data_IF_638155710639
#
_entry.id   IF_638155710639
#
_cell.length_a   1.000
_cell.length_b   1.000
_cell.length_c   1.000
_cell.angle_alpha   90.00
_cell.angle_beta   90.00
_cell.angle_gamma   90.00
#
_symmetry.space_group_name_H-M   'P 1'
#
loop_
_entity.id
_entity.type
_entity.pdbx_description
1 polymer ?
#
# COMPACT_ATOMS: atom_id res chain seq x y z
N UNK A 1 25.28 -29.30 -6.30
CA UNK A 1 24.63 -27.69 -6.34
C UNK A 1 25.21 -26.83 -6.03
N UNK A 2 25.77 -26.13 -6.84
CA UNK A 2 26.30 -24.77 -6.27
C UNK A 2 25.84 -23.42 -6.38
N UNK A 3 25.12 -23.25 -5.24
CA UNK A 3 24.95 -21.42 -5.51
C UNK A 3 25.70 -20.54 -5.84
N UNK A 4 25.63 -19.69 -6.61
CA UNK A 4 26.47 -18.59 -7.13
C UNK A 4 25.96 -17.58 -6.23
N UNK A 5 26.99 -16.38 -5.90
CA UNK A 5 26.77 -15.40 -5.14
C UNK A 5 25.57 -14.37 -5.55
N UNK A 6 25.36 -14.72 -6.81
CA UNK A 6 24.51 -13.92 -7.64
C UNK A 6 22.96 -14.58 -7.45
N UNK A 7 22.93 -15.71 -7.59
CA UNK A 7 21.45 -16.60 -6.97
C UNK A 7 21.62 -16.41 -5.68
N UNK A 8 22.43 -16.32 -4.68
CA UNK A 8 21.79 -15.77 -2.76
C UNK A 8 21.33 -14.10 -3.40
N UNK A 9 21.81 -13.42 -3.78
CA UNK A 9 21.28 -11.99 -3.60
C UNK A 9 19.76 -11.90 -4.22
N UNK A 10 19.06 -12.10 -5.67
CA UNK A 10 18.65 -12.73 -6.19
C UNK A 10 17.52 -13.46 -5.13
N UNK A 11 17.60 -14.29 -4.44
CA UNK A 11 16.62 -15.17 -3.40
C UNK A 11 16.46 -13.57 -2.04
N UNK A 12 17.48 -13.48 -1.98
CA UNK A 12 17.34 -12.08 -0.82
C UNK A 12 16.55 -11.11 -1.34
N UNK A 13 16.41 -10.59 -2.18
CA UNK A 13 15.93 -9.78 -3.46
C UNK A 13 14.60 -9.37 -3.32
N UNK A 14 13.98 -11.24 -3.69
CA UNK A 14 12.76 -11.84 -3.76
C UNK A 14 12.33 -11.88 -2.12
N UNK A 15 12.74 -12.07 -1.32
CA UNK A 15 12.13 -11.88 -0.08
C UNK A 15 12.15 -10.22 0.40
N UNK A 16 13.11 -9.93 0.55
CA UNK A 16 12.78 -7.66 0.42
C UNK A 16 11.35 -7.40 -0.16
N UNK A 17 11.11 -7.88 -1.52
CA UNK A 17 10.37 -7.70 -1.60
C UNK A 17 9.13 -7.75 -1.47
N UNK A 18 8.79 -9.34 -0.95
CA UNK A 18 7.78 -10.03 -0.45
C UNK A 18 7.75 -8.52 0.93
N UNK A 19 8.78 -8.41 1.90
CA UNK A 19 8.73 -7.47 3.00
C UNK A 19 7.95 -6.01 2.66
N UNK A 20 8.20 -5.84 1.87
CA UNK A 20 8.02 -4.47 1.62
C UNK A 20 6.58 -4.25 1.00
N UNK A 21 5.88 -5.45 0.87
CA UNK A 21 4.23 -5.09 0.18
C UNK A 21 3.67 -5.36 1.80
N UNK A 22 4.45 -5.82 2.75
CA UNK A 22 3.62 -5.67 4.31
C UNK A 22 3.44 -4.22 4.67
N UNK A 23 3.86 -3.52 3.81
CA UNK A 23 3.33 -1.91 4.23
C UNK A 23 1.98 -1.73 3.61
N UNK A 24 1.40 -2.54 2.56
CA UNK A 24 -0.04 -2.57 2.41
C UNK A 24 -1.20 -2.61 3.29
N UNK A 25 -0.62 -3.14 4.53
CA UNK A 25 -1.70 -3.29 5.72
C UNK A 25 -1.98 -2.09 6.12
N UNK A 26 -1.46 -1.02 6.61
CA UNK A 26 -1.67 0.36 7.27
C UNK A 26 -2.83 0.97 6.05
N UNK A 27 -2.27 1.14 4.77
CA UNK A 27 -3.42 1.61 4.21
C UNK A 27 -5.11 0.83 4.17
N UNK A 28 -4.56 -0.32 3.95
CA UNK A 28 -5.94 -1.28 4.19
C UNK A 28 -6.56 -1.22 5.28
N UNK A 29 -6.10 -0.66 6.28
CA UNK A 29 -6.85 -0.55 7.70
C UNK A 29 -7.31 0.27 7.54
N UNK A 30 -6.39 1.49 7.52
CA UNK A 30 -6.73 3.02 7.85
C UNK A 30 -7.98 3.53 6.43
N UNK A 31 -7.70 2.80 5.29
CA UNK A 31 -9.08 3.26 4.09
C UNK A 31 -9.97 2.76 4.70
N UNK A 32 -9.97 1.59 5.21
CA UNK A 32 -11.46 0.83 5.47
C UNK A 32 -11.97 1.44 6.73
N UNK A 33 -11.63 2.00 7.64
CA UNK A 33 -11.73 2.93 8.82
C UNK A 33 -12.78 4.31 8.49
N UNK A 34 -12.07 4.88 7.56
CA UNK A 34 -12.31 5.88 6.80
C UNK A 34 -13.38 5.75 5.87
N UNK A 35 -13.54 4.47 4.98
CA UNK A 35 -14.68 4.40 4.46
C UNK A 35 -15.90 3.99 5.45
N UNK A 36 -15.61 3.33 6.71
CA UNK A 36 -16.56 3.32 7.33
C UNK A 36 -16.95 4.10 8.01
N UNK A 37 -16.56 5.11 8.44
CA UNK A 37 -16.38 6.83 9.15
C UNK A 37 -17.70 7.36 7.80
N UNK A 38 -17.07 7.42 6.82
CA UNK A 38 -17.46 8.06 5.84
C UNK A 38 -19.31 7.37 5.50
N UNK A 39 -19.32 6.13 5.54
CA UNK A 39 -20.81 5.84 5.61
C UNK A 39 -21.83 6.05 6.42
N UNK A 40 -21.20 6.30 7.57
CA UNK A 40 -21.77 6.19 8.84
C UNK A 40 -22.33 7.83 8.76
N UNK A 41 -21.34 8.64 8.13
CA UNK A 41 -21.40 10.35 8.12
C UNK A 41 -22.45 10.18 6.65
N UNK A 42 -22.43 9.66 5.65
CA UNK A 42 -23.38 9.98 5.06
C UNK A 42 -24.63 9.42 5.43
N UNK A 43 -25.10 8.11 5.94
CA UNK A 43 -26.50 7.71 6.51
C UNK A 43 -26.77 9.09 7.48
N UNK A 44 -26.04 9.73 8.27
CA UNK A 44 -26.85 10.62 9.26
C UNK A 44 -27.41 11.91 8.28
N UNK A 45 -25.98 12.14 7.44
CA UNK A 45 -26.17 13.78 6.61
C UNK A 45 -26.06 13.35 5.08
N UNK A 46 -27.42 12.78 4.21
CA UNK A 46 -27.32 12.33 2.41
C UNK A 46 -27.44 13.71 2.10
N UNK A 47 -27.71 14.91 2.55
CA UNK A 47 -27.32 16.08 1.42
C UNK A 47 -25.64 17.13 1.27
N UNK A 48 -25.00 15.93 2.45
CA UNK A 48 -23.63 16.07 2.38
C UNK A 48 -22.43 14.96 1.90
N UNK A 49 -23.24 14.16 1.11
CA UNK A 49 -22.77 12.77 0.63
C UNK A 49 -21.84 13.75 -0.23
N UNK A 50 -21.70 14.29 -1.08
CA UNK A 50 -20.24 14.72 -1.74
C UNK A 50 -19.10 15.05 -1.35
N UNK A 51 -19.37 16.27 -0.34
CA UNK A 51 -18.21 16.57 0.47
C UNK A 51 -17.81 15.13 1.07
N UNK A 52 -18.58 14.61 1.97
CA UNK A 52 -18.22 13.57 2.59
C UNK A 52 -17.11 12.67 1.73
N UNK A 53 -17.80 12.19 0.83
CA UNK A 53 -16.52 11.45 -0.32
C UNK A 53 -15.63 11.78 -0.78
N UNK A 54 -15.74 13.33 -1.00
CA UNK A 54 -14.54 13.76 -1.60
C UNK A 54 -13.37 14.14 -0.82
N UNK A 55 -13.91 14.12 0.82
CA UNK A 55 -12.88 14.12 2.12
C UNK A 55 -12.56 12.73 2.30
N UNK A 56 -13.37 11.71 2.12
CA UNK A 56 -12.58 10.34 2.16
C UNK A 56 -11.63 9.94 1.65
N UNK A 57 -12.01 10.01 -0.19
CA UNK A 57 -11.14 9.50 -1.53
C UNK A 57 -9.77 10.57 -1.13
N UNK A 58 -9.95 11.66 -0.72
CA UNK A 58 -8.63 12.78 -0.40
C UNK A 58 -7.76 12.19 0.87
N UNK A 59 -8.48 11.31 2.32
CA UNK A 59 -7.32 10.74 3.22
C UNK A 59 -7.06 9.46 2.48
N UNK A 60 -8.26 8.45 2.10
CA UNK A 60 -7.50 7.48 1.39
C UNK A 60 -6.07 7.77 0.66
N UNK A 61 -6.18 8.83 -0.48
CA UNK A 61 -5.59 9.21 -1.24
C UNK A 61 -4.33 9.18 -0.72
N UNK A 62 -3.57 10.40 0.42
CA UNK A 62 -2.52 10.37 1.03
C UNK A 62 -2.36 8.98 2.09
N UNK A 63 -3.12 8.38 2.57
CA UNK A 63 -3.05 7.38 3.55
C UNK A 63 -2.18 5.88 2.48
N UNK A 64 -2.66 5.93 0.79
CA UNK A 64 -2.08 4.66 0.29
C UNK A 64 -0.97 5.07 -0.12
N UNK A 65 -0.02 6.44 0.22
CA UNK A 65 1.52 6.64 -0.09
C UNK A 65 2.38 5.34 0.63
N UNK A 66 2.47 5.50 1.39
CA UNK A 66 3.28 4.31 2.10
C UNK A 66 2.87 2.94 2.09
N UNK A 67 1.74 2.16 0.80
CA UNK A 67 1.73 0.93 0.20
C UNK A 67 2.36 1.23 -1.33
N UNK A 68 2.46 2.56 -1.82
CA UNK A 68 2.95 2.58 -2.98
C UNK A 68 4.64 2.94 -2.79
N UNK A 69 4.77 3.26 -1.39
CA UNK A 69 6.77 3.15 -2.00
C UNK A 69 6.96 1.39 -1.32
N UNK A 70 6.12 1.00 -0.43
CA UNK A 70 6.23 -0.56 -0.75
C UNK A 70 6.02 -1.50 -1.99
N UNK A 71 5.16 -0.86 -2.58
CA UNK A 71 5.56 -1.23 -4.28
C UNK A 71 5.95 -0.86 -5.27
N UNK A 72 7.09 0.56 -4.82
CA UNK A 72 8.16 0.57 -5.93
C UNK A 72 9.39 -0.11 -5.81
N UNK A 73 9.75 -0.10 -3.89
CA UNK A 73 11.08 -0.71 -3.68
C UNK A 73 10.58 -2.21 -4.01
N UNK A 74 9.60 -3.08 -4.20
CA UNK A 74 9.37 -4.55 -4.46
C UNK A 74 9.58 -4.38 -5.96
N UNK A 75 9.34 -3.52 -6.62
CA UNK A 75 9.49 -3.41 -8.09
C UNK A 75 10.88 -3.71 -8.64
N UNK A 76 11.47 -2.32 -8.15
CA UNK A 76 12.69 -1.88 -8.03
C UNK A 76 13.80 -3.38 -7.75
N UNK A 77 13.65 -4.03 -6.44
CA UNK A 77 14.24 -5.31 -5.75
C UNK A 77 14.25 -6.58 -6.81
N UNK A 78 13.01 -6.65 -8.00
CA UNK A 78 12.62 -8.12 -8.89
C UNK A 78 12.93 -7.51 -10.01
N UNK A 79 12.86 -6.58 -10.55
CA UNK A 79 12.83 -6.07 -11.93
C UNK A 79 14.14 -4.85 -12.26
N UNK A 80 14.30 -3.95 -11.43
CA UNK A 80 16.07 -3.48 -12.02
C UNK A 80 16.81 -3.76 -11.33
N UNK A 81 16.89 -4.76 -10.21
CA UNK A 81 17.60 -5.81 -9.84
C UNK A 81 19.22 -5.03 -9.59
N UNK A 82 19.26 -4.04 -8.40
CA UNK A 82 20.40 -3.10 -8.33
C UNK A 82 21.36 -3.85 -7.74
N UNK A 83 21.96 -5.12 -7.44
CA UNK A 83 22.34 -6.04 -6.97
C UNK A 83 23.01 -6.94 -7.17
#
# INVERSE_FOLDING_TARGET
>A
MNISGQDFIYAMSAVGAGLALIAGVGPGIGQGYAAGQAAAAVGRNPGAKSEITSTMLLGQAVAETTGLYGLAVAIILMFVKPF
#
